data_IF_750044281807
#
_entry.id   IF_750044281807
#
_cell.length_a   1.000
_cell.length_b   1.000
_cell.length_c   1.000
_cell.angle_alpha   90.00
_cell.angle_beta   90.00
_cell.angle_gamma   90.00
#
_symmetry.space_group_name_H-M   'P 1'
#
loop_
_entity.id
_entity.type
_entity.pdbx_description
1 polymer ?
#
# COMPACT_ATOMS: atom_id res chain seq x y z
N UNK A 1 3.89 21.58 -30.50
CA UNK A 1 3.52 21.59 -28.85
C UNK A 1 2.79 20.27 -28.87
N UNK A 2 2.94 19.36 -28.12
CA UNK A 2 2.28 17.83 -27.39
C UNK A 2 0.79 18.87 -27.10
N UNK A 3 -0.31 18.99 -27.22
CA UNK A 3 -1.85 18.87 -27.07
C UNK A 3 -1.48 18.60 -25.45
N UNK A 4 -1.82 18.95 -24.10
CA UNK A 4 -2.07 18.52 -22.70
C UNK A 4 -3.06 18.16 -23.08
N UNK A 5 -3.50 16.85 -22.00
CA UNK A 5 -4.52 16.42 -21.61
C UNK A 5 -5.19 17.41 -20.42
N UNK A 6 -6.28 17.94 -20.31
CA UNK A 6 -7.06 18.54 -19.44
C UNK A 6 -7.89 18.02 -18.02
N UNK A 7 -7.95 17.05 -18.61
CA UNK A 7 -9.01 15.71 -18.38
C UNK A 7 -8.27 14.61 -17.87
N UNK A 8 -8.18 14.13 -16.45
CA UNK A 8 -7.30 12.70 -15.89
C UNK A 8 -8.03 12.07 -15.37
N UNK A 9 -8.18 10.54 -15.40
CA UNK A 9 -9.20 9.31 -14.97
C UNK A 9 -8.36 8.23 -14.60
N UNK A 10 -7.94 8.59 -12.90
CA UNK A 10 -6.95 7.60 -12.29
C UNK A 10 -7.88 6.44 -11.43
N UNK A 11 -7.63 5.66 -11.91
CA UNK A 11 -8.20 4.56 -11.10
C UNK A 11 -7.53 3.27 -11.11
N UNK A 12 -7.94 2.25 -10.00
CA UNK A 12 -7.06 1.10 -9.71
C UNK A 12 -7.10 0.97 -8.06
N UNK A 13 -6.46 -0.46 -7.25
CA UNK A 13 -6.60 -0.81 -6.53
C UNK A 13 -4.75 -0.80 -5.79
N UNK A 14 -3.83 -0.15 -6.34
CA UNK A 14 -2.62 0.37 -6.19
C UNK A 14 -2.69 1.17 -5.53
N UNK A 15 -2.52 2.13 -4.01
CA UNK A 15 -2.51 3.00 -3.71
C UNK A 15 -0.96 4.30 -4.17
N UNK A 16 -0.24 3.25 -4.11
CA UNK A 16 0.93 4.03 -4.35
C UNK A 16 1.33 4.53 -5.55
N UNK A 17 0.86 3.77 -6.75
CA UNK A 17 0.94 4.07 -7.96
C UNK A 17 -0.27 5.46 -8.65
N UNK A 18 -1.18 5.25 -7.93
CA UNK A 18 -2.26 6.21 -7.79
C UNK A 18 -1.53 7.43 -7.42
N UNK A 19 -1.25 7.97 -6.05
CA UNK A 19 -0.63 8.90 -5.76
C UNK A 19 0.69 9.50 -6.71
N UNK A 20 1.57 8.62 -6.90
CA UNK A 20 2.60 8.76 -7.65
C UNK A 20 2.39 9.34 -8.82
N UNK A 21 1.07 8.91 -9.89
CA UNK A 21 0.46 9.10 -10.95
C UNK A 21 0.13 11.39 -10.81
N UNK A 22 -0.73 11.16 -9.53
CA UNK A 22 -1.23 12.50 -9.00
C UNK A 22 -0.05 13.70 -8.99
N UNK A 23 0.74 12.93 -7.92
CA UNK A 23 2.57 13.78 -8.08
C UNK A 23 2.85 13.86 -9.65
N UNK A 24 3.20 13.09 -10.24
CA UNK A 24 3.35 13.22 -11.93
C UNK A 24 2.72 14.78 -12.68
N UNK A 25 1.74 14.45 -12.37
CA UNK A 25 0.84 14.97 -13.32
C UNK A 25 0.78 16.94 -12.92
N UNK A 26 0.67 17.03 -11.06
CA UNK A 26 1.21 18.04 -10.25
C UNK A 26 2.22 18.89 -10.94
N UNK A 27 3.22 17.91 -11.17
CA UNK A 27 5.02 18.05 -11.49
C UNK A 27 5.01 18.51 -12.91
N UNK A 28 4.25 18.00 -13.95
CA UNK A 28 4.18 18.00 -15.58
C UNK A 28 3.52 19.49 -15.57
N UNK A 29 2.69 19.99 -14.96
CA UNK A 29 1.94 21.56 -15.31
C UNK A 29 2.73 22.47 -14.30
N UNK A 30 3.60 22.03 -13.50
CA UNK A 30 4.55 22.74 -13.29
C UNK A 30 3.61 23.86 -11.84
N UNK A 31 2.23 23.56 -11.41
CA UNK A 31 1.18 24.32 -10.91
C UNK A 31 1.65 24.40 -8.97
N UNK A 32 2.36 25.19 -8.53
CA UNK A 32 2.53 24.84 -6.95
C UNK A 32 1.10 24.60 -6.52
N UNK A 33 1.58 24.54 -5.02
CA UNK A 33 0.52 23.43 -4.35
C UNK A 33 -0.62 24.59 -3.77
N UNK A 34 -0.25 26.23 -4.19
CA UNK A 34 -1.18 26.98 -3.77
C UNK A 34 -2.06 26.77 -4.54
N UNK A 35 -2.14 26.32 -6.02
CA UNK A 35 -3.38 26.04 -6.74
C UNK A 35 -3.56 24.78 -7.27
N UNK A 36 -3.69 23.75 -6.48
CA UNK A 36 -4.02 22.55 -6.25
C UNK A 36 -5.05 22.59 -5.36
N UNK A 37 -6.21 21.95 -5.62
CA UNK A 37 -7.71 22.35 -4.80
C UNK A 37 -7.77 20.31 -4.82
N UNK A 38 -8.56 20.20 -3.60
CA UNK A 38 -8.77 18.43 -3.59
C UNK A 38 -10.40 18.64 -3.14
N UNK A 39 -11.01 17.62 -4.04
CA UNK A 39 -12.66 17.55 -3.66
C UNK A 39 -12.82 16.14 -3.02
N UNK A 40 -13.51 15.73 -1.89
CA UNK A 40 -13.94 14.58 -1.65
C UNK A 40 -15.54 14.51 -1.76
N UNK A 41 -15.71 13.59 -2.51
CA UNK A 41 -17.03 13.65 -3.62
C UNK A 41 -17.75 12.73 -2.94
N UNK A 42 -17.41 11.62 -1.76
CA UNK A 42 -18.26 11.56 -0.85
C UNK A 42 -18.70 12.72 0.16
N UNK A 43 -18.46 13.63 0.27
CA UNK A 43 -18.67 14.45 0.80
C UNK A 43 -19.31 15.80 0.40
N UNK A 44 -19.42 16.09 -0.82
CA UNK A 44 -19.26 17.46 -1.92
C UNK A 44 -19.66 17.25 -2.97
N UNK A 45 -20.49 18.04 -3.69
CA UNK A 45 -21.33 17.84 -5.25
C UNK A 45 -19.96 17.94 -6.52
N UNK A 46 -19.98 17.17 -7.10
CA UNK A 46 -19.07 17.32 -8.61
C UNK A 46 -19.12 18.60 -8.87
N UNK A 47 -20.96 19.09 -9.07
CA UNK A 47 -20.37 20.62 -9.45
C UNK A 47 -19.45 21.20 -8.62
N UNK A 48 -18.90 21.42 -7.61
CA UNK A 48 -18.32 22.50 -6.84
C UNK A 48 -16.97 22.45 -7.26
N UNK A 49 -16.51 21.25 -7.68
CA UNK A 49 -15.43 21.07 -8.09
C UNK A 49 -15.10 21.43 -9.73
N UNK A 50 -16.62 21.45 -10.35
CA UNK A 50 -16.78 21.70 -12.08
C UNK A 50 -16.67 23.64 -12.25
N UNK A 51 -17.05 24.50 -11.04
CA UNK A 51 -17.23 25.64 -10.38
C UNK A 51 -15.91 25.90 -10.72
N UNK A 52 -15.40 25.19 -9.76
CA UNK A 52 -14.00 25.84 -9.60
C UNK A 52 -12.95 25.86 -10.61
N UNK A 53 -13.09 24.13 -10.95
CA UNK A 53 -12.07 24.07 -12.30
C UNK A 53 -12.85 25.34 -13.31
N UNK A 54 -13.39 26.05 -14.06
CA UNK A 54 -14.18 26.96 -14.23
C UNK A 54 -13.49 28.47 -14.12
N UNK A 55 -13.08 28.86 -12.81
CA UNK A 55 -12.64 29.78 -12.21
C UNK A 55 -10.65 29.98 -12.35
N UNK A 56 -10.73 31.01 -13.41
CA UNK A 56 -9.52 31.45 -13.76
C UNK A 56 -8.30 31.85 -12.28
N UNK A 57 -6.91 31.35 -12.12
CA UNK A 57 -6.61 31.57 -11.30
C UNK A 57 -5.75 32.66 -11.31
N UNK A 58 -5.65 33.88 -10.09
CA UNK A 58 -5.09 34.86 -10.13
C UNK A 58 -3.79 35.20 -10.62
N UNK A 59 -2.72 34.05 -10.25
CA UNK A 59 -1.74 34.52 -9.91
C UNK A 59 -0.74 33.49 -10.79
N UNK A 60 -1.75 32.11 -11.35
CA UNK A 60 -0.69 31.24 -11.63
C UNK A 60 -1.84 30.57 -12.95
N UNK A 61 -1.02 30.12 -14.11
CA UNK A 61 -1.87 29.06 -15.25
C UNK A 61 -2.00 27.20 -14.21
N UNK A 62 -2.79 27.08 -15.00
CA UNK A 62 -2.67 25.62 -14.77
C UNK A 62 -3.26 25.06 -13.34
N UNK A 63 -4.48 25.63 -12.80
CA UNK A 63 -5.02 25.15 -11.72
C UNK A 63 -5.55 23.87 -11.82
N UNK A 64 -5.37 23.29 -10.70
CA UNK A 64 -5.30 21.17 -11.06
C UNK A 64 -6.74 21.39 -9.63
N UNK A 65 -7.71 20.98 -10.32
CA UNK A 65 -8.41 20.25 -8.64
C UNK A 65 -8.42 18.62 -9.16
N UNK A 66 -8.60 18.16 -8.17
CA UNK A 66 -8.36 16.72 -8.17
C UNK A 66 -9.76 16.23 -6.93
N UNK A 67 -10.96 15.24 -7.49
CA UNK A 67 -11.66 14.83 -7.33
C UNK A 67 -11.05 13.00 -6.85
N UNK A 68 -11.22 13.35 -5.64
CA UNK A 68 -11.54 12.23 -4.50
C UNK A 68 -12.38 11.56 -4.61
N UNK A 69 -12.30 10.12 -4.27
CA UNK A 69 -13.30 8.81 -3.86
C UNK A 69 -14.59 9.32 -4.76
N UNK A 70 -14.25 9.06 -6.39
CA UNK A 70 -15.07 9.01 -7.12
C UNK A 70 -15.54 7.82 -7.11
N UNK A 71 -16.91 7.65 -6.32
CA UNK A 71 -17.56 6.16 -6.11
C UNK A 71 -18.68 6.18 -7.14
N UNK A 72 -19.45 7.21 -7.54
CA UNK A 72 -20.60 6.99 -8.16
C UNK A 72 -20.13 6.91 -9.87
N UNK A 73 -18.79 6.57 -9.75
CA UNK A 73 -18.22 5.98 -11.04
C UNK A 73 -18.00 4.71 -11.09
N UNK A 74 -18.10 3.95 -9.84
CA UNK A 74 -17.70 2.27 -9.77
C UNK A 74 -19.54 1.89 -9.46
N UNK A 75 -19.50 0.55 -9.86
CA UNK A 75 -20.71 0.07 -9.50
C UNK A 75 -21.14 -0.64 -8.12
N UNK A 76 -20.10 0.15 -6.92
CA UNK A 76 -20.79 0.91 -5.54
C UNK A 76 -22.10 2.27 -5.36
N UNK A 77 -23.13 1.37 -4.96
CA UNK A 77 -24.05 2.35 -5.16
C UNK A 77 -24.37 2.77 -3.49
N UNK A 78 -23.06 4.27 -2.98
CA UNK A 78 -23.07 4.44 -2.00
C UNK A 78 -24.01 5.92 -2.12
N UNK A 79 -25.42 5.97 -2.09
CA UNK A 79 -26.16 6.93 -2.51
C UNK A 79 -26.20 8.04 -1.89
N UNK A 80 -24.94 8.50 -1.17
CA UNK A 80 -25.30 9.52 0.34
C UNK A 80 -25.40 11.11 -0.50
N UNK A 81 -24.67 11.09 -2.03
CA UNK A 81 -24.38 12.54 -2.40
C UNK A 81 -25.08 12.04 -3.92
N UNK A 82 -25.68 12.87 -4.33
CA UNK A 82 -26.61 13.07 -6.05
C UNK A 82 -25.83 14.14 -6.70
N UNK A 83 -24.71 13.11 -7.23
CA UNK A 83 -23.50 14.27 -8.18
C UNK A 83 -24.47 14.56 -9.51
N UNK A 84 -24.00 16.02 -9.63
CA UNK A 84 -24.59 16.61 -11.44
C UNK A 84 -23.83 16.06 -12.23
N UNK A 85 -24.12 14.64 -12.94
CA UNK A 85 -23.78 14.46 -13.89
C UNK A 85 -23.81 15.18 -15.36
N UNK A 86 -24.68 15.68 -15.79
CA UNK A 86 -25.31 16.34 -16.93
C UNK A 86 -24.69 17.64 -16.94
N UNK A 87 -23.93 18.26 -15.66
CA UNK A 87 -22.93 19.24 -15.79
C UNK A 87 -21.33 18.72 -16.08
N UNK A 88 -21.12 17.82 -15.69
CA UNK A 88 -19.77 17.20 -15.50
C UNK A 88 -19.94 17.09 -16.80
N UNK A 89 -21.18 16.05 -17.79
CA UNK A 89 -20.54 15.54 -19.02
C UNK A 89 -20.51 16.82 -19.95
N UNK A 90 -21.29 17.77 -19.50
CA UNK A 90 -20.88 19.38 -20.59
C UNK A 90 -19.41 19.59 -20.65
N UNK A 91 -19.15 19.96 -18.94
CA UNK A 91 -18.01 20.29 -18.58
C UNK A 91 -16.48 19.21 -19.75
N UNK A 92 -16.77 17.88 -19.32
CA UNK A 92 -15.56 16.70 -20.28
C UNK A 92 -15.87 17.43 -21.62
N UNK A 93 -16.77 17.48 -22.00
CA UNK A 93 -16.97 17.43 -23.29
C UNK A 93 -16.41 19.10 -24.02
N UNK A 94 -16.04 19.83 -23.15
CA UNK A 94 -15.67 20.99 -23.39
C UNK A 94 -15.02 22.06 -22.42
N UNK A 95 -13.87 21.15 -21.92
CA UNK A 95 -12.89 21.81 -20.66
C UNK A 95 -12.29 23.01 -20.86
N UNK A 96 -12.44 23.44 -19.39
CA UNK A 96 -11.43 24.58 -19.28
C UNK A 96 -10.06 24.67 -19.69
N UNK A 97 -9.43 25.33 -20.38
CA UNK A 97 -7.87 25.44 -21.05
C UNK A 97 -7.34 25.17 -20.14
N UNK A 98 -7.16 26.55 -18.93
CA UNK A 98 -6.67 26.59 -18.10
C UNK A 98 -6.09 25.92 -16.81
N UNK A 99 -7.16 25.23 -16.91
CA UNK A 99 -7.33 24.00 -15.25
C UNK A 99 -7.06 22.83 -16.00
N UNK A 100 -7.47 21.77 -14.90
CA UNK A 100 -6.39 20.28 -15.16
C UNK A 100 -7.49 19.77 -13.79
N UNK A 101 -8.26 18.92 -14.58
CA UNK A 101 -8.91 18.35 -13.56
C UNK A 101 -8.90 16.70 -13.64
N UNK A 102 -8.76 16.18 -12.35
CA UNK A 102 -8.63 14.93 -11.60
C UNK A 102 -9.30 14.08 -11.14
N UNK A 103 -9.87 12.98 -11.94
CA UNK A 103 -10.44 11.97 -11.00
C UNK A 103 -10.12 11.02 -10.69
N UNK A 104 -10.47 10.75 -9.34
CA UNK A 104 -9.15 9.28 -8.37
C UNK A 104 -10.29 8.26 -8.14
N UNK A 105 -10.28 7.04 -8.49
CA UNK A 105 -11.27 5.98 -7.99
C UNK A 105 -10.24 4.83 -7.32
N UNK A 106 -10.52 4.58 -6.26
CA UNK A 106 -9.29 3.69 -5.56
C UNK A 106 -10.35 2.67 -5.39
N UNK A 107 -11.02 2.01 -7.24
CA UNK A 107 -11.14 0.79 -7.28
C UNK A 107 -10.37 0.29 -8.78
N UNK A 108 -10.14 -1.13 -8.45
CA UNK A 108 -9.99 -2.02 -10.07
C UNK A 108 -10.87 -1.60 -10.97
N UNK A 109 -11.65 -1.48 -10.93
CA UNK A 109 -12.91 -1.59 -11.85
C UNK A 109 -13.88 -0.38 -11.67
N UNK A 110 -14.74 0.50 -13.38
CA UNK A 110 -15.34 1.33 -13.34
C UNK A 110 -16.51 0.65 -13.94
N UNK A 111 -17.79 1.36 -13.65
CA UNK A 111 -19.00 1.01 -14.20
C UNK A 111 -19.17 1.46 -15.75
N UNK A 112 -18.67 0.80 -16.99
CA UNK A 112 -18.61 0.62 -17.70
C UNK A 112 -19.91 1.07 -18.59
N UNK A 113 -21.22 0.63 -17.70
CA UNK A 113 -22.63 0.94 -18.41
C UNK A 113 -22.98 2.58 -18.28
N UNK A 114 -22.50 3.27 -17.07
CA UNK A 114 -22.57 4.60 -16.77
C UNK A 114 -22.16 5.28 -17.83
N UNK A 115 -23.19 6.50 -18.53
CA UNK A 115 -23.13 7.39 -19.80
C UNK A 115 -21.67 7.87 -18.98
N UNK A 116 -21.60 8.06 -18.20
CA UNK A 116 -19.88 8.85 -17.24
C UNK A 116 -19.07 8.67 -17.85
N UNK A 117 -18.96 7.40 -17.55
CA UNK A 117 -17.67 6.64 -17.23
C UNK A 117 -17.17 6.27 -18.77
N UNK A 118 -18.57 6.59 -19.83
CA UNK A 118 -17.73 6.19 -21.46
C UNK A 118 -17.39 7.24 -22.02
N UNK A 119 -18.23 8.38 -21.50
CA UNK A 119 -17.75 9.88 -22.05
C UNK A 119 -16.22 10.04 -20.88
N UNK A 120 -15.97 10.22 -19.96
CA UNK A 120 -14.54 10.35 -19.28
C UNK A 120 -13.93 9.45 -20.19
N UNK A 121 -13.60 8.37 -20.79
CA UNK A 121 -12.80 7.53 -21.56
C UNK A 121 -12.99 7.93 -22.85
N UNK A 122 -13.57 8.40 -23.29
CA UNK A 122 -13.28 9.37 -24.74
C UNK A 122 -12.92 10.44 -24.42
N UNK A 123 -12.45 11.70 -23.39
CA UNK A 123 -12.62 12.84 -23.40
C UNK A 123 -11.08 12.83 -22.62
N UNK A 124 -11.15 11.95 -21.35
CA UNK A 124 -9.47 12.15 -20.72
C UNK A 124 -8.83 11.34 -21.11
N UNK A 125 -7.55 11.49 -20.66
CA UNK A 125 -6.13 10.38 -20.21
C UNK A 125 -6.67 9.39 -19.05
N UNK A 126 -6.86 8.15 -19.47
CA UNK A 126 -7.16 7.47 -18.71
C UNK A 126 -6.33 6.61 -18.61
N UNK A 127 -5.87 6.58 -16.68
CA UNK A 127 -4.59 5.58 -16.09
C UNK A 127 -5.20 4.84 -15.16
N UNK A 128 -4.78 3.42 -15.47
CA UNK A 128 -5.04 2.17 -14.76
C UNK A 128 -4.13 1.51 -13.71
N UNK A 129 -3.89 2.14 -12.36
CA UNK A 129 -3.30 1.66 -11.53
C UNK A 129 -3.19 0.88 -10.54
N UNK A 130 -3.17 -0.86 -11.23
CA UNK A 130 -3.74 -2.18 -10.77
C UNK A 130 -2.59 -2.78 -9.66
N UNK A 131 -2.73 -3.03 -8.75
CA UNK A 131 -1.46 -4.04 -8.12
C UNK A 131 -1.06 -5.14 -8.63
N UNK A 132 0.38 -4.56 -8.91
CA UNK A 132 1.60 -5.20 -10.01
C UNK A 132 1.14 -6.63 -9.37
N UNK A 133 1.00 -7.80 -10.35
CA UNK A 133 0.88 -9.44 -10.04
C UNK A 133 2.56 -9.62 -9.44
N UNK A 134 3.30 -10.42 -8.40
CA UNK A 134 4.47 -11.03 -8.54
C UNK A 134 5.42 -11.24 -10.14
N UNK A 135 5.08 -12.13 -10.95
CA UNK A 135 5.33 -11.92 -12.38
C UNK A 135 5.44 -10.43 -13.23
N UNK A 136 4.79 -9.71 -13.00
CA UNK A 136 4.96 -8.72 -13.45
C UNK A 136 5.99 -6.94 -12.43
N UNK A 137 6.14 -7.49 -11.73
CA UNK A 137 6.86 -6.88 -10.50
C UNK A 137 8.02 -6.41 -10.75
N UNK A 138 8.95 -8.28 -11.09
CA UNK A 138 10.16 -8.26 -11.36
C UNK A 138 10.63 -7.35 -12.24
N UNK A 139 9.78 -7.22 -13.81
CA UNK A 139 9.87 -6.22 -14.74
C UNK A 139 9.70 -4.88 -14.49
N UNK A 140 8.83 -4.63 -13.76
CA UNK A 140 8.72 -2.94 -13.16
C UNK A 140 9.86 -2.46 -12.74
N UNK A 141 10.43 -3.19 -11.59
CA UNK A 141 11.46 -3.01 -10.57
C UNK A 141 12.81 -2.50 -11.48
N UNK A 142 12.92 -3.65 -12.38
CA UNK A 142 13.75 -3.63 -13.67
C UNK A 142 13.96 -2.42 -14.02
N UNK A 143 12.63 -2.01 -14.80
CA UNK A 143 12.43 -0.98 -16.16
C UNK A 143 12.78 0.33 -14.58
N UNK A 144 12.41 0.31 -13.83
CA UNK A 144 12.67 1.60 -12.17
C UNK A 144 13.92 1.93 -11.95
N UNK A 145 14.48 1.04 -12.59
CA UNK A 145 16.32 1.19 -12.30
C UNK A 145 16.74 2.06 -13.44
N UNK A 146 16.41 0.75 -14.35
CA UNK A 146 16.63 1.36 -15.88
C UNK A 146 16.26 2.94 -16.74
N UNK A 147 15.25 3.31 -16.31
CA UNK A 147 14.46 4.85 -16.34
C UNK A 147 15.42 5.55 -15.51
N UNK A 148 16.12 5.37 -14.19
CA UNK A 148 16.67 6.02 -13.70
C UNK A 148 18.37 6.13 -14.04
N UNK A 149 18.87 5.49 -14.83
CA UNK A 149 19.99 5.11 -15.35
C UNK A 149 21.03 4.26 -14.24
N UNK A 150 19.98 3.41 -14.02
CA UNK A 150 21.28 2.78 -12.99
C UNK A 150 20.67 0.77 -13.44
N UNK A 151 21.98 0.67 -13.66
CA UNK A 151 22.08 -1.02 -13.81
C UNK A 151 21.81 -1.80 -12.34
N UNK A 152 20.88 -2.79 -12.70
CA UNK A 152 20.69 -4.18 -11.35
C UNK A 152 20.61 -5.45 -12.68
N UNK A 153 20.94 -6.30 -11.87
CA UNK A 153 20.63 -8.05 -12.24
C UNK A 153 19.22 -8.70 -12.31
N UNK A 154 18.62 -9.24 -12.81
CA UNK A 154 17.48 -9.77 -12.33
C UNK A 154 17.14 -10.59 -11.21
N UNK A 155 18.38 -11.42 -10.80
CA UNK A 155 18.59 -11.81 -9.49
C UNK A 155 18.74 -11.03 -8.35
N UNK A 156 19.46 -9.86 -8.35
CA UNK A 156 19.31 -8.64 -7.53
C UNK A 156 18.07 -7.68 -7.24
N UNK A 157 17.55 -7.95 -8.54
CA UNK A 157 16.09 -7.86 -8.24
C UNK A 157 14.92 -8.30 -7.38
N UNK A 158 14.78 -9.32 -7.63
CA UNK A 158 14.70 -10.60 -6.91
C UNK A 158 15.04 -10.79 -5.50
N UNK A 159 15.76 -10.50 -5.10
CA UNK A 159 16.70 -10.34 -4.05
C UNK A 159 15.60 -9.04 -3.24
N UNK A 160 15.45 -7.90 -3.83
CA UNK A 160 15.31 -6.57 -3.35
C UNK A 160 13.65 -7.51 -3.15
N UNK A 161 12.96 -7.43 -3.61
CA UNK A 161 11.52 -7.96 -3.91
C UNK A 161 11.24 -9.59 -2.63
N UNK A 162 12.33 -10.19 -2.83
CA UNK A 162 12.27 -11.27 -1.28
C UNK A 162 12.30 -10.45 -0.35
N UNK A 163 13.31 -9.34 -0.12
CA UNK A 163 13.82 -8.80 1.53
C UNK A 163 12.52 -7.61 1.92
N UNK A 164 11.46 -7.11 1.08
CA UNK A 164 10.90 -6.16 1.35
C UNK A 164 8.95 -6.63 1.38
N UNK A 165 9.67 -7.71 0.30
CA UNK A 165 7.60 -8.28 0.09
C UNK A 165 6.69 -7.36 0.34
N UNK A 166 5.70 -7.55 -0.74
CA UNK A 166 4.46 -6.97 -1.58
C UNK A 166 4.31 -5.99 -1.03
N UNK A 167 4.76 -4.83 -0.75
CA UNK A 167 4.82 -3.76 -0.71
C UNK A 167 5.55 -2.37 -1.57
N UNK A 168 4.49 -2.34 -2.62
CA UNK A 168 5.47 -1.92 -3.47
C UNK A 168 5.78 -0.12 -3.19
N UNK A 169 5.08 0.30 -2.15
CA UNK A 169 5.64 1.90 -1.64
C UNK A 169 7.26 1.54 -1.09
N UNK A 170 7.53 0.28 -0.15
CA UNK A 170 8.59 0.41 0.49
C UNK A 170 9.72 -0.48 -0.32
N UNK A 171 9.41 -1.46 -1.36
CA UNK A 171 10.20 -1.56 -2.58
C UNK A 171 11.03 -0.05 -3.23
N UNK A 172 10.12 0.27 -3.52
CA UNK A 172 10.48 1.97 -4.28
C UNK A 172 11.31 2.14 -3.39
N UNK A 173 11.04 2.59 -2.00
CA UNK A 173 11.91 3.45 -1.24
C UNK A 173 13.23 2.86 -1.09
N UNK A 174 13.05 1.30 -1.15
CA UNK A 174 14.34 0.63 -0.84
C UNK A 174 15.29 0.70 -2.03
N UNK A 175 14.78 1.05 -3.41
CA UNK A 175 15.19 1.03 -4.43
C UNK A 175 15.69 2.39 -4.97
N UNK A 176 15.37 3.61 -4.45
CA UNK A 176 15.51 4.84 -3.49
C UNK A 176 16.81 5.10 -3.16
N UNK A 177 17.22 4.20 -2.20
CA UNK A 177 18.05 4.49 -1.37
C UNK A 177 18.78 3.56 -1.76
N UNK A 178 19.25 2.90 -2.60
CA UNK A 178 20.26 1.87 -3.39
C UNK A 178 20.56 2.73 -4.16
N UNK A 179 19.81 3.76 -5.25
CA UNK A 179 20.36 4.50 -6.21
C UNK A 179 21.22 5.58 -5.23
N UNK A 180 20.45 6.22 -4.31
CA UNK A 180 21.33 7.18 -3.85
C UNK A 180 22.68 6.71 -2.75
N UNK A 181 22.63 5.54 -2.28
CA UNK A 181 24.10 4.72 -1.86
C UNK A 181 24.99 4.54 -3.23
N UNK A 182 24.72 4.21 -4.55
CA UNK A 182 25.51 3.87 -6.01
C UNK A 182 25.40 5.34 -6.42
N UNK A 183 25.21 6.18 -6.16
CA UNK A 183 25.00 7.63 -7.07
C UNK A 183 26.14 7.72 -7.74
N UNK A 184 27.35 7.08 -7.38
CA UNK A 184 28.57 7.12 -8.62
C UNK A 184 28.74 6.82 -9.64
N UNK A 185 28.24 5.26 -8.93
CA UNK A 185 29.00 3.90 -10.29
C UNK A 185 27.66 3.73 -10.86
N UNK A 186 26.61 4.00 -10.76
CA UNK A 186 25.18 3.57 -11.29
C UNK A 186 24.79 1.78 -11.37
N UNK A 187 25.77 0.74 -10.48
CA UNK A 187 25.31 -0.08 -10.59
C UNK A 187 24.73 -0.75 -9.45
N UNK A 188 23.94 -1.42 -9.13
CA UNK A 188 23.56 -2.08 -7.98
C UNK A 188 24.26 -3.48 -8.01
N UNK A 189 25.20 -3.95 -6.85
CA UNK A 189 25.29 -4.92 -6.97
C UNK A 189 24.23 -6.24 -5.52
N UNK A 190 24.81 -7.44 -5.81
CA UNK A 190 23.90 -8.06 -4.46
C UNK A 190 24.48 -7.64 -3.07
N UNK A 191 25.97 -7.35 -2.51
CA UNK A 191 26.27 -6.82 -1.54
C UNK A 191 25.52 -5.70 -1.22
N UNK A 192 25.40 -4.61 -1.82
CA UNK A 192 25.07 -3.65 -1.59
C UNK A 192 23.65 -3.86 -1.41
N UNK A 193 22.46 -4.63 -1.65
CA UNK A 193 21.14 -4.93 -1.35
C UNK A 193 21.39 -5.29 0.20
N UNK A 194 22.38 -6.20 0.19
CA UNK A 194 22.72 -6.91 1.53
C UNK A 194 22.95 -5.62 2.96
N UNK A 195 23.70 -4.75 2.54
CA UNK A 195 24.30 -3.57 3.11
C UNK A 195 23.34 -2.58 3.59
N UNK A 196 22.11 -2.42 2.53
CA UNK A 196 21.29 -1.39 2.41
C UNK A 196 19.65 -1.75 2.66
N UNK A 197 18.91 -3.00 2.06
CA UNK A 197 18.37 -3.13 2.14
C UNK A 197 17.79 -4.34 3.42
N UNK A 198 16.77 -3.84 4.47
CA UNK A 198 16.58 -4.48 5.66
C UNK A 198 15.17 -5.33 4.99
N UNK A 199 15.34 -6.32 5.54
CA UNK A 199 13.86 -7.41 5.62
C UNK A 199 13.10 -6.94 6.64
N UNK A 200 11.75 -6.82 5.80
CA UNK A 200 10.41 -6.46 6.46
C UNK A 200 10.59 -7.17 7.73
N UNK A 201 10.49 -6.48 8.26
CA UNK A 201 9.77 -6.70 10.20
C UNK A 201 8.79 -7.67 10.18
N UNK A 202 7.31 -7.21 9.51
CA UNK A 202 6.30 -8.49 9.18
C UNK A 202 6.41 -10.20 9.23
N UNK A 203 7.19 -10.26 7.73
CA UNK A 203 8.07 -11.24 7.17
C UNK A 203 9.07 -12.10 8.88
N UNK A 204 9.71 -11.04 9.13
CA UNK A 204 10.49 -11.57 10.49
C UNK A 204 9.56 -12.14 11.93
N UNK A 205 8.25 -11.38 11.77
CA UNK A 205 7.77 -11.98 12.97
C UNK A 205 6.80 -12.85 12.51
N UNK A 206 6.81 -13.53 11.01
CA UNK A 206 6.17 -14.22 10.45
C UNK A 206 6.65 -15.44 11.01
N UNK A 207 8.47 -15.62 10.42
CA UNK A 207 9.17 -16.41 10.54
C UNK A 207 9.44 -16.49 11.57
N UNK A 208 9.27 -15.91 12.40
CA UNK A 208 9.57 -15.90 14.08
C UNK A 208 8.38 -17.08 14.57
N UNK A 209 6.70 -16.68 14.79
CA UNK A 209 5.59 -17.49 14.92
C UNK A 209 5.74 -18.92 13.99
N UNK A 210 6.29 -19.30 12.72
CA UNK A 210 6.47 -20.61 12.35
C UNK A 210 7.52 -21.19 12.95
N UNK A 211 8.94 -20.60 13.22
CA UNK A 211 10.13 -21.22 14.31
C UNK A 211 9.34 -21.47 15.52
N UNK A 212 8.61 -20.37 16.65
CA UNK A 212 7.70 -20.84 17.74
C UNK A 212 7.09 -22.31 17.27
N UNK A 213 5.92 -22.33 16.29
CA UNK A 213 5.40 -23.26 15.48
C UNK A 213 5.92 -24.76 15.44
N UNK A 214 7.27 -24.58 15.45
CA UNK A 214 8.25 -25.82 14.73
C UNK A 214 9.40 -26.41 15.73
N UNK A 215 8.51 -26.00 17.04
CA UNK A 215 9.83 -26.13 18.34
C UNK A 215 10.71 -25.47 17.89
N UNK A 216 11.30 -24.65 16.90
CA UNK A 216 13.07 -24.46 17.12
C UNK A 216 13.38 -23.12 17.57
N UNK A 217 13.48 -23.44 18.69
CA UNK A 217 14.41 -22.61 19.54
C UNK A 217 15.41 -21.42 18.96
N UNK A 218 16.37 -22.37 18.43
CA UNK A 218 17.56 -21.84 17.91
C UNK A 218 17.25 -20.50 16.68
N UNK A 219 15.99 -21.04 15.96
CA UNK A 219 15.84 -20.44 14.99
C UNK A 219 15.00 -19.00 15.31
N UNK A 220 14.00 -19.42 16.39
CA UNK A 220 13.49 -17.88 17.57
C UNK A 220 14.55 -17.23 17.85
N UNK A 221 15.53 -17.67 18.45
CA UNK A 221 16.50 -16.69 19.30
C UNK A 221 17.85 -16.13 18.11
N UNK A 222 17.46 -16.66 16.96
CA UNK A 222 18.30 -16.15 15.80
C UNK A 222 17.74 -15.00 15.31
N UNK A 223 16.27 -14.94 15.07
CA UNK A 223 15.26 -14.07 14.50
C UNK A 223 14.99 -12.98 15.13
N UNK A 224 14.69 -13.57 16.82
CA UNK A 224 14.86 -12.46 17.76
C UNK A 224 15.90 -11.15 17.98
N UNK A 225 16.75 -12.22 17.87
CA UNK A 225 18.93 -10.95 17.81
C UNK A 225 18.83 -10.36 16.41
N UNK A 226 18.12 -10.64 15.65
CA UNK A 226 18.32 -9.86 14.20
C UNK A 226 17.36 -8.84 14.44
N UNK A 227 16.11 -9.22 15.13
CA UNK A 227 15.30 -7.39 15.32
C UNK A 227 15.56 -6.90 16.30
N UNK A 228 16.23 -7.39 17.45
CA UNK A 228 16.87 -6.14 17.96
C UNK A 228 17.77 -5.44 17.51
N UNK A 229 19.41 -6.01 16.67
CA UNK A 229 20.00 -5.70 15.85
C UNK A 229 19.46 -4.41 15.05
N UNK A 230 17.70 -4.26 14.56
CA UNK A 230 17.53 -3.68 13.60
C UNK A 230 16.83 -2.00 14.57
N UNK A 231 17.07 -2.26 15.84
CA UNK A 231 16.95 -1.65 16.77
C UNK A 231 15.44 -1.73 17.13
N UNK A 232 14.75 -2.71 16.79
CA UNK A 232 12.73 -3.26 16.75
C UNK A 232 12.67 -3.07 18.73
N UNK A 233 12.18 -2.61 19.31
CA UNK A 233 11.97 -2.29 20.54
C UNK A 233 11.39 -3.77 21.24
N UNK A 234 11.27 -4.54 22.09
CA UNK A 234 10.88 -5.73 22.69
C UNK A 234 8.87 -5.69 22.63
N UNK A 235 8.81 -3.85 22.83
CA UNK A 235 7.27 -3.61 23.18
C UNK A 235 6.80 -4.26 22.07
N UNK A 236 7.19 -3.08 21.21
CA UNK A 236 6.54 -3.52 19.74
C UNK A 236 6.17 -5.00 19.56
N UNK A 237 7.82 -5.48 19.74
CA UNK A 237 7.72 -7.00 19.13
C UNK A 237 6.49 -7.74 20.14
N UNK A 238 6.35 -7.62 20.83
CA UNK A 238 5.21 -8.34 22.08
C UNK A 238 3.69 -8.20 20.73
N UNK A 239 3.76 -6.77 20.53
CA UNK A 239 2.08 -6.44 19.64
C UNK A 239 2.34 -7.30 18.57
N UNK A 240 3.40 -7.15 17.37
CA UNK A 240 3.54 -7.66 16.65
C UNK A 240 3.40 -8.80 16.86
N UNK A 241 3.55 -9.99 17.74
CA UNK A 241 3.33 -11.35 17.72
C UNK A 241 2.15 -11.51 17.86
N UNK A 242 1.36 -10.90 18.87
CA UNK A 242 0.08 -10.81 19.21
C UNK A 242 -0.94 -10.50 18.20
N UNK A 243 -0.76 -9.27 17.37
CA UNK A 243 -1.36 -9.17 15.65
C UNK A 243 -1.19 -10.75 15.27
N UNK A 244 -0.01 -11.26 15.25
CA UNK A 244 0.11 -12.47 14.33
C UNK A 244 -0.24 -13.54 14.72
N UNK A 245 -0.73 -13.94 15.51
CA UNK A 245 -1.34 -14.81 16.71
C UNK A 245 -2.71 -14.32 16.26
N UNK A 246 -3.26 -12.96 16.53
CA UNK A 246 -4.67 -12.58 16.59
C UNK A 246 -5.27 -12.72 14.73
N UNK A 247 -4.30 -12.65 14.00
CA UNK A 247 -4.91 -13.07 12.49
C UNK A 247 -4.41 -14.31 11.96
N UNK A 248 -3.95 -15.11 12.60
CA UNK A 248 -4.13 -16.77 12.34
C UNK A 248 -5.28 -17.31 13.09
N UNK A 249 -5.94 -16.61 14.31
CA UNK A 249 -7.04 -17.15 15.11
C UNK A 249 -8.39 -16.74 14.21
N UNK A 250 -8.15 -15.22 13.66
CA UNK A 250 -9.19 -15.17 13.25
C UNK A 250 -9.70 -15.90 11.65
N UNK A 251 -8.22 -15.73 10.95
CA UNK A 251 -8.40 -16.50 9.42
C UNK A 251 -8.89 -17.79 9.72
N UNK A 252 -8.32 -19.07 10.55
CA UNK A 252 -8.48 -20.24 11.21
C UNK A 252 -10.11 -20.46 11.79
N UNK A 253 -10.99 -19.40 12.30
CA UNK A 253 -12.05 -19.55 12.52
C UNK A 253 -13.10 -19.08 11.55
N UNK A 254 -12.96 -18.14 10.45
CA UNK A 254 -13.25 -18.33 9.08
C UNK A 254 -13.09 -18.96 8.13
N UNK A 255 -11.98 -19.94 8.36
CA UNK A 255 -12.23 -21.09 7.66
C UNK A 255 -12.74 -22.42 7.78
N UNK A 256 -13.05 -22.24 9.32
CA UNK A 256 -13.98 -23.14 9.58
C UNK A 256 -15.10 -23.04 9.60
N UNK A 257 -15.93 -21.36 9.79
CA UNK A 257 -16.79 -21.33 9.35
C UNK A 257 -17.25 -21.27 7.61
N UNK A 258 -16.20 -22.05 7.02
CA UNK A 258 -16.41 -21.74 5.26
C UNK A 258 -16.15 -20.77 4.55
N UNK A 259 -15.51 -19.66 5.01
CA UNK A 259 -14.87 -18.27 4.39
C UNK A 259 -14.28 -19.21 3.05
N UNK A 260 -13.93 -18.27 1.90
CA UNK A 260 -13.07 -18.67 0.82
C UNK A 260 -11.87 -17.70 1.20
N UNK A 261 -10.60 -18.11 0.83
CA UNK A 261 -9.06 -17.07 0.87
C UNK A 261 -9.68 -15.76 0.18
N UNK A 262 -10.71 -15.54 -0.50
CA UNK A 262 -10.51 -14.15 -1.00
C UNK A 262 -11.79 -13.28 -0.16
N UNK A 263 -12.76 -13.63 0.39
CA UNK A 263 -13.56 -12.74 0.91
C UNK A 263 -12.78 -12.77 2.32
N UNK A 264 -11.86 -13.73 3.22
CA UNK A 264 -11.27 -13.47 4.28
C UNK A 264 -10.69 -11.82 4.43
N UNK A 265 -9.74 -11.79 3.37
CA UNK A 265 -8.56 -10.72 2.95
C UNK A 265 -9.30 -9.23 2.76
N UNK A 266 -10.83 -8.95 2.52
CA UNK A 266 -11.52 -7.83 2.45
C UNK A 266 -12.44 -8.20 3.53
N UNK A 267 -12.68 -9.18 4.10
CA UNK A 267 -13.27 -8.96 5.80
C UNK A 267 -12.06 -8.64 6.98
N UNK A 268 -11.55 -8.96 7.20
CA UNK A 268 -9.88 -9.01 7.84
C UNK A 268 -9.56 -7.29 7.52
N UNK A 269 -9.86 -7.01 6.27
CA UNK A 269 -8.91 -5.73 6.08
C UNK A 269 -7.27 -5.76 5.94
N UNK A 270 -6.53 -7.34 5.24
CA UNK A 270 -5.26 -7.28 5.45
C UNK A 270 -5.29 -8.30 4.27
N UNK A 271 -3.87 -7.73 3.54
CA UNK A 271 -3.53 -8.04 2.29
C UNK A 271 -3.72 -9.66 1.86
N UNK A 272 -4.31 -10.08 1.01
CA UNK A 272 -4.69 -11.57 0.32
C UNK A 272 -3.42 -12.77 0.79
N UNK A 273 -2.29 -11.96 0.78
CA UNK A 273 -1.14 -12.71 0.81
C UNK A 273 -0.54 -13.35 2.53
N UNK A 274 -0.65 -12.53 2.96
CA UNK A 274 -0.73 -12.43 4.69
C UNK A 274 -1.79 -13.08 5.29
N UNK A 275 -2.88 -13.26 4.48
CA UNK A 275 -4.14 -14.13 5.23
C UNK A 275 -3.91 -15.59 4.88
N UNK A 276 -3.69 -15.76 3.14
CA UNK A 276 -2.64 -17.23 2.93
C UNK A 276 -1.87 -17.81 3.88
N UNK A 277 -0.84 -17.02 4.11
CA UNK A 277 -0.12 -17.35 4.97
C UNK A 277 -0.28 -17.53 6.67
N UNK A 278 -1.59 -17.01 6.68
CA UNK A 278 -2.02 -17.29 8.41
C UNK A 278 -2.97 -18.66 7.80
N UNK A 279 -3.45 -19.01 6.95
CA UNK A 279 -4.02 -19.82 6.61
C UNK A 279 -3.38 -21.47 6.92
N UNK A 280 -2.14 -21.35 5.97
CA UNK A 280 -1.19 -22.28 6.05
C UNK A 280 -0.62 -22.89 7.26
N UNK A 281 -0.99 -21.42 8.51
CA UNK A 281 0.10 -21.60 9.65
C UNK A 281 -1.02 -22.82 10.45
N UNK A 282 0.24 -23.46 11.29
CA UNK A 282 -0.20 -25.23 12.06
C UNK A 282 -0.67 -25.17 13.14
N UNK A 283 -0.93 -23.79 14.03
CA UNK A 283 -1.13 -23.94 15.14
C UNK A 283 -2.66 -24.31 15.65
N UNK A 284 -3.25 -24.57 16.19
CA UNK A 284 -4.17 -25.21 17.23
C UNK A 284 -5.13 -23.97 17.67
N UNK A 285 -6.70 -23.72 17.26
CA UNK A 285 -7.17 -22.54 17.96
C UNK A 285 -6.94 -22.60 19.69
N UNK A 286 -6.48 -23.58 20.33
CA UNK A 286 -6.16 -23.83 21.53
C UNK A 286 -4.95 -23.05 22.06
N UNK A 287 -4.27 -23.39 21.01
CA UNK A 287 -2.67 -22.85 21.28
C UNK A 287 -2.60 -21.61 21.29
N UNK A 288 -3.29 -20.80 20.08
CA UNK A 288 -3.16 -19.73 19.77
C UNK A 288 -4.40 -18.66 20.73
N UNK A 289 -5.25 -18.89 20.95
CA UNK A 289 -5.53 -18.47 22.48
C UNK A 289 -4.84 -18.80 24.08
N UNK A 290 -4.23 -19.39 24.30
CA UNK A 290 -3.54 -19.48 25.05
C UNK A 290 -2.14 -18.72 24.98
N UNK A 291 -1.35 -18.36 24.33
CA UNK A 291 -0.28 -17.60 23.47
C UNK A 291 -0.85 -16.07 23.23
N UNK A 292 -2.13 -15.80 23.31
CA UNK A 292 -2.18 -15.38 23.24
C UNK A 292 -2.27 -14.04 24.37
N UNK A 293 -3.50 -14.96 25.53
CA UNK A 293 -2.80 -14.92 27.23
C UNK A 293 -2.15 -14.30 27.41
N UNK A 294 -0.86 -15.51 27.07
CA UNK A 294 0.44 -15.63 27.48
C UNK A 294 0.91 -13.66 27.38
N UNK A 295 0.86 -13.36 25.98
CA UNK A 295 1.02 -12.35 25.92
C UNK A 295 1.01 -11.00 26.25
N UNK A 296 -0.77 -11.40 26.41
CA UNK A 296 -1.37 -10.27 27.38
C UNK A 296 -0.90 -9.96 28.46
N UNK A 297 -0.17 -11.20 29.51
CA UNK A 297 0.10 -10.95 31.06
C UNK A 297 1.37 -10.42 30.69
N UNK A 298 2.33 -10.80 29.64
CA UNK A 298 3.36 -10.17 29.60
C UNK A 298 3.18 -9.03 29.31
N UNK A 299 2.45 -8.17 28.50
CA UNK A 299 2.55 -6.87 27.99
C UNK A 299 1.89 -5.95 29.49
N UNK A 300 1.18 -6.78 30.09
CA UNK A 300 0.83 -5.80 31.49
C UNK A 300 1.82 -5.93 32.34
N UNK A 301 2.67 -6.94 32.82
CA UNK A 301 3.68 -7.31 33.08
C UNK A 301 4.65 -6.23 33.27
N UNK A 302 5.00 -6.21 31.85
CA UNK A 302 6.16 -4.88 31.18
C UNK A 302 5.78 -3.88 31.69
N UNK A 303 4.32 -3.56 30.93
CA UNK A 303 3.82 -1.76 31.77
C UNK A 303 3.73 -1.31 33.05
N UNK A 304 3.84 -2.48 33.92
CA UNK A 304 3.21 -2.31 35.20
C UNK A 304 4.88 -2.02 36.06
N UNK A 305 5.98 -2.08 35.04
CA UNK A 305 7.24 -2.31 35.48
C UNK A 305 7.61 -3.83 36.72
N UNK A 306 6.78 -4.52 36.86
CA UNK A 306 6.95 -5.91 37.31
C UNK A 306 7.98 -7.07 36.57
N UNK A 307 8.34 -6.87 35.28
CA UNK A 307 9.43 -7.05 34.12
C UNK A 307 9.76 -6.75 33.49
N UNK A 308 11.63 -6.63 33.27
CA UNK A 308 12.00 -5.84 32.34
C UNK A 308 11.95 -6.29 31.23
N UNK A 309 11.26 -5.76 29.88
CA UNK A 309 11.21 -5.57 28.71
C UNK A 309 11.67 -6.90 27.82
N UNK A 310 13.01 -6.86 28.34
CA UNK A 310 13.63 -7.51 27.29
C UNK A 310 14.36 -8.88 27.73
N UNK A 311 14.27 -9.03 29.24
CA UNK A 311 13.99 -10.54 29.75
C UNK A 311 12.52 -11.08 29.58
N UNK A 312 11.62 -9.69 29.79
CA UNK A 312 10.28 -10.80 29.89
C UNK A 312 9.91 -11.49 28.39
N UNK A 313 10.42 -10.58 27.03
CA UNK A 313 9.63 -11.17 26.12
C UNK A 313 10.83 -12.67 25.80
N UNK A 314 12.30 -12.22 26.01
CA UNK A 314 12.87 -13.72 25.64
C UNK A 314 13.15 -14.58 26.43
N UNK A 315 11.96 -14.74 27.86
CA UNK A 315 11.78 -15.63 28.17
C UNK A 315 10.58 -15.82 27.60
N UNK A 316 9.92 -15.49 27.66
CA UNK A 316 8.34 -15.74 27.06
C UNK A 316 8.89 -16.11 25.61
N UNK A 317 9.70 -16.42 24.62
CA UNK A 317 9.88 -17.34 23.71
C UNK A 317 10.56 -18.23 23.76
N UNK A 318 11.50 -18.31 24.65
CA UNK A 318 11.92 -19.53 25.22
C UNK A 318 10.80 -20.74 25.93
N UNK A 319 9.56 -20.18 26.37
CA UNK A 319 8.93 -21.04 26.90
C UNK A 319 7.60 -21.83 26.83
N UNK A 320 7.35 -20.88 25.51
CA UNK A 320 5.80 -20.78 24.80
C UNK A 320 5.61 -22.09 24.20
#
# INVERSE_FOLDING_TARGET
MKKMDNIYLIYGDEEFLIDKEIKNIINKFNSSMENVVRYNLDESNVREAIEDACTISMFETNKIVICEKCNFLTGENKKEINHDIDSLIKYINNPFSDSVLIFVVRNPKLDERKKVVKELKKCSKVIECKTIENYNLNNYISNYFKTNNYEISQSDVKLIIDKVKYDLANIISECDKLMMYKDENKKITTKDIEDVVIDNIEDNIFSLTNAIMDKDIKRVINIYNDLLLMGEEPIKLIVMIANQFRLILQVKLMVKNGYKERDMASEIGEHPYRVKLASNARFTIKELITYIKKLQKLDYDIKSGNIDKNFGLEFFLLNI
#
